data_IF_616031138744
#
_entry.id   IF_616031138744
#
_cell.length_a   1.000
_cell.length_b   1.000
_cell.length_c   1.000
_cell.angle_alpha   90.00
_cell.angle_beta   90.00
_cell.angle_gamma   90.00
#
_symmetry.space_group_name_H-M   'P 1'
#
loop_
_entity.id
_entity.type
_entity.pdbx_description
1 polymer ?
#
# COMPACT_ATOMS: atom_id res chain seq x y z
N UNK A 1 -30.74 39.63 -5.75
CA UNK A 1 -30.53 38.93 -7.13
C UNK A 1 -28.86 39.64 -7.15
N UNK A 2 -28.33 40.06 -6.93
CA UNK A 2 -26.63 40.58 -6.80
C UNK A 2 -26.02 39.32 -5.93
N UNK A 3 -26.83 38.70 -5.37
CA UNK A 3 -25.79 37.33 -4.48
C UNK A 3 -26.08 36.24 -5.59
N UNK A 4 -26.90 36.39 -6.37
CA UNK A 4 -27.43 35.12 -7.17
C UNK A 4 -26.08 34.70 -8.16
N UNK A 5 -25.75 36.41 -8.89
CA UNK A 5 -25.06 36.71 -9.60
C UNK A 5 -23.20 36.21 -9.44
N UNK A 6 -23.04 36.34 -8.09
CA UNK A 6 -21.54 36.49 -7.48
C UNK A 6 -21.66 34.62 -6.95
N UNK A 7 -22.76 33.78 -6.67
CA UNK A 7 -22.14 32.36 -6.48
C UNK A 7 -22.54 31.91 -7.87
N UNK A 8 -22.65 32.89 -8.92
CA UNK A 8 -22.66 31.82 -10.70
C UNK A 8 -21.25 32.41 -10.87
N UNK A 9 -20.70 33.59 -10.84
CA UNK A 9 -19.49 33.31 -10.69
C UNK A 9 -18.36 32.57 -10.68
N UNK A 10 -18.51 32.83 -9.12
CA UNK A 10 -17.23 31.70 -8.26
C UNK A 10 -17.43 30.17 -8.90
N UNK A 11 -18.78 29.67 -9.32
CA UNK A 11 -18.95 28.30 -10.31
C UNK A 11 -17.98 28.23 -11.74
N UNK A 12 -18.04 29.10 -12.52
CA UNK A 12 -17.32 29.11 -13.55
C UNK A 12 -15.63 29.34 -13.37
N UNK A 13 -14.93 29.80 -11.99
CA UNK A 13 -13.66 29.90 -11.96
C UNK A 13 -13.26 28.83 -11.19
N UNK A 14 -13.97 27.51 -11.83
CA UNK A 14 -13.31 26.24 -11.19
C UNK A 14 -12.10 25.50 -12.52
N UNK A 15 -10.72 25.74 -11.96
CA UNK A 15 -10.31 25.02 -13.12
C UNK A 15 -10.47 24.16 -13.62
N UNK A 16 -11.46 22.94 -13.18
CA UNK A 16 -11.75 21.80 -13.12
C UNK A 16 -12.07 21.24 -14.18
N UNK A 17 -13.05 22.54 -15.09
CA UNK A 17 -13.53 22.18 -16.76
C UNK A 17 -12.29 22.44 -17.84
N UNK A 18 -10.84 22.88 -17.22
CA UNK A 18 -10.10 22.43 -18.32
C UNK A 18 -9.30 21.51 -18.38
N UNK A 19 -9.67 20.37 -17.63
CA UNK A 19 -9.22 19.00 -17.42
C UNK A 19 -10.41 18.09 -18.97
N UNK A 20 -10.22 18.78 -19.82
CA UNK A 20 -11.42 18.50 -20.60
C UNK A 20 -10.15 16.88 -21.03
N UNK A 21 -11.37 16.04 -21.84
CA UNK A 21 -11.24 14.66 -22.35
C UNK A 21 -10.25 14.70 -23.54
N UNK A 22 -8.95 16.11 -23.88
CA UNK A 22 -7.92 15.93 -24.63
C UNK A 22 -6.47 15.17 -24.33
N UNK A 23 -6.66 15.18 -22.68
CA UNK A 23 -5.54 14.18 -22.32
C UNK A 23 -5.40 12.36 -22.43
N UNK A 24 -6.70 12.23 -23.11
CA UNK A 24 -7.39 10.92 -22.55
C UNK A 24 -6.62 10.19 -24.40
N UNK A 25 -6.06 11.28 -25.24
CA UNK A 25 -4.88 10.56 -26.65
C UNK A 25 -3.98 10.64 -26.45
N UNK A 26 -3.44 11.25 -25.51
CA UNK A 26 -1.97 11.10 -25.43
C UNK A 26 -1.74 9.58 -25.36
N UNK A 27 -1.04 9.34 -26.55
CA UNK A 27 -0.77 7.43 -26.57
C UNK A 27 0.78 7.71 -25.78
N UNK A 28 0.61 6.88 -24.77
CA UNK A 28 1.57 6.36 -24.09
C UNK A 28 3.32 5.96 -24.80
N UNK A 29 4.29 7.31 -24.60
CA UNK A 29 5.37 7.16 -25.13
C UNK A 29 6.08 6.13 -24.86
N UNK A 30 6.87 5.20 -25.68
CA UNK A 30 7.29 4.07 -25.63
C UNK A 30 8.76 4.29 -24.61
N UNK A 31 8.52 4.66 -23.30
CA UNK A 31 8.98 4.64 -22.47
C UNK A 31 9.37 3.79 -21.60
N UNK A 32 11.06 2.95 -21.89
CA UNK A 32 11.02 1.84 -20.83
C UNK A 32 10.73 1.30 -19.57
N UNK A 33 10.90 0.18 -18.75
CA UNK A 33 10.32 -0.04 -17.20
C UNK A 33 10.00 1.22 -16.41
N UNK A 34 8.86 1.35 -16.35
CA UNK A 34 8.58 2.23 -15.31
C UNK A 34 8.05 2.25 -14.23
N UNK A 35 8.24 2.59 -13.04
CA UNK A 35 7.99 1.95 -11.73
C UNK A 35 6.22 2.58 -11.32
N UNK A 36 6.09 3.00 -12.30
CA UNK A 36 4.14 3.83 -11.99
C UNK A 36 3.14 2.97 -12.75
N UNK A 37 3.77 3.13 -13.83
CA UNK A 37 2.76 2.28 -15.51
C UNK A 37 2.70 1.04 -14.81
N UNK A 38 0.91 0.61 -15.09
CA UNK A 38 0.59 -0.67 -15.28
C UNK A 38 1.40 -1.91 -16.26
N UNK A 39 2.37 -2.77 -16.15
CA UNK A 39 3.00 -3.84 -16.37
C UNK A 39 1.76 -4.30 -17.42
N UNK A 40 0.39 -4.63 -17.25
CA UNK A 40 -0.04 -4.76 -18.69
C UNK A 40 -1.40 -3.86 -18.48
N UNK A 41 -1.85 -3.05 -19.22
CA UNK A 41 -2.66 -1.51 -19.92
C UNK A 41 -3.97 -2.79 -19.87
N UNK A 42 -4.32 -3.80 -20.30
CA UNK A 42 -5.20 -4.53 -20.43
C UNK A 42 -6.20 -5.48 -19.24
N UNK A 43 -5.19 -4.89 -18.17
CA UNK A 43 -5.58 -6.02 -17.06
C UNK A 43 -7.41 -5.18 -16.06
N UNK A 44 -7.82 -5.79 -15.46
CA UNK A 44 -8.90 -5.27 -14.66
C UNK A 44 -8.53 -4.20 -13.49
N UNK A 45 -7.50 -4.87 -12.99
CA UNK A 45 -6.76 -3.54 -12.39
C UNK A 45 -5.03 -3.13 -12.76
N UNK A 46 -5.11 -1.79 -12.49
CA UNK A 46 -3.87 -0.96 -12.51
C UNK A 46 -2.41 -2.02 -12.04
N UNK A 47 -1.68 -3.12 -12.72
CA UNK A 47 -0.97 -3.79 -12.20
C UNK A 47 0.37 -3.21 -12.43
N UNK A 48 1.06 -2.07 -11.38
CA UNK A 48 2.02 -1.33 -11.29
C UNK A 48 3.25 -2.69 -11.28
N UNK A 49 4.40 -2.37 -11.15
CA UNK A 49 5.62 -3.39 -11.00
C UNK A 49 5.50 -3.40 -9.27
N UNK A 50 5.49 -2.25 -8.50
CA UNK A 50 5.35 -1.65 -6.93
C UNK A 50 4.55 -2.70 -6.84
N UNK A 51 2.99 -2.50 -6.79
CA UNK A 51 1.94 -3.42 -6.29
C UNK A 51 2.22 -4.96 -6.74
N UNK A 52 2.89 -5.11 -7.81
CA UNK A 52 2.76 -6.65 -8.22
C UNK A 52 4.00 -7.13 -6.92
N UNK A 53 5.27 -6.42 -6.90
CA UNK A 53 6.01 -6.85 -6.28
C UNK A 53 5.76 -7.22 -4.73
N UNK A 54 4.76 -6.23 -4.21
CA UNK A 54 3.73 -6.05 -2.44
C UNK A 54 3.49 -8.00 -3.05
N UNK A 55 2.70 -8.16 -3.44
CA UNK A 55 1.82 -9.08 -3.92
C UNK A 55 2.30 -10.39 -3.57
N UNK A 56 3.35 -10.50 -4.87
CA UNK A 56 4.33 -12.05 -5.08
C UNK A 56 5.08 -11.51 -3.70
N UNK A 57 5.68 -10.54 -2.44
CA UNK A 57 5.93 -11.07 -1.28
C UNK A 57 5.38 -11.48 -0.28
N UNK A 58 3.95 -11.26 -0.78
CA UNK A 58 3.10 -11.93 0.27
C UNK A 58 2.54 -12.92 0.07
N UNK A 59 2.80 -13.62 -1.12
CA UNK A 59 1.86 -14.79 -1.17
C UNK A 59 3.53 -15.83 -1.29
N UNK A 60 4.66 -15.00 -1.23
CA UNK A 60 5.89 -16.11 -1.37
C UNK A 60 5.88 -16.40 0.30
N UNK A 61 5.82 -15.06 1.10
CA UNK A 61 6.00 -15.28 2.55
C UNK A 61 5.07 -16.30 3.09
N UNK A 62 3.70 -16.04 2.53
CA UNK A 62 2.60 -17.77 2.37
C UNK A 62 3.21 -18.80 2.59
N UNK A 63 3.53 -18.75 1.47
CA UNK A 63 3.95 -20.07 0.71
C UNK A 63 5.36 -20.73 1.92
N UNK A 64 6.51 -19.63 2.17
CA UNK A 64 7.60 -20.37 3.15
C UNK A 64 6.73 -20.46 4.42
N UNK A 65 5.67 -19.58 5.06
CA UNK A 65 5.25 -20.04 6.06
C UNK A 65 4.22 -22.04 6.14
N UNK A 66 3.82 -21.87 5.02
CA UNK A 66 3.29 -22.94 4.76
C UNK A 66 3.94 -24.00 4.62
N UNK A 67 5.12 -24.39 4.20
CA UNK A 67 6.40 -25.17 3.72
C UNK A 67 6.82 -25.53 5.09
N UNK A 68 7.02 -24.02 6.15
CA UNK A 68 7.56 -24.26 7.53
C UNK A 68 6.97 -25.28 8.41
N UNK A 69 5.26 -24.92 7.94
CA UNK A 69 4.55 -25.69 9.31
C UNK A 69 4.36 -27.42 8.91
N UNK A 70 4.59 -27.53 7.13
CA UNK A 70 4.55 -29.17 6.51
C UNK A 70 5.82 -29.47 7.24
N UNK A 71 7.28 -29.30 7.69
CA UNK A 71 8.36 -29.15 8.26
C UNK A 71 8.52 -29.52 9.21
N UNK A 72 7.62 -28.19 10.20
CA UNK A 72 7.74 -28.46 11.84
C UNK A 72 6.44 -28.12 12.30
N UNK A 73 5.41 -29.30 12.55
CA UNK A 73 4.40 -29.08 12.79
C UNK A 73 4.27 -28.70 14.48
N UNK A 74 3.24 -27.62 14.48
CA UNK A 74 2.81 -27.22 15.90
C UNK A 74 2.61 -26.05 16.63
N UNK A 75 2.92 -24.73 15.21
CA UNK A 75 2.43 -23.54 15.51
C UNK A 75 3.65 -22.41 15.77
N UNK A 76 4.12 -22.59 16.71
CA UNK A 76 5.04 -22.82 17.94
C UNK A 76 4.16 -21.21 18.34
N UNK A 77 3.39 -21.49 18.87
CA UNK A 77 2.61 -20.80 19.73
C UNK A 77 3.01 -20.42 21.27
N UNK A 78 3.15 -18.80 21.43
CA UNK A 78 3.85 -17.83 22.32
C UNK A 78 2.70 -17.06 22.47
N UNK A 79 2.86 -16.75 23.76
CA UNK A 79 2.12 -15.92 24.56
C UNK A 79 2.97 -14.61 24.03
N UNK A 80 2.71 -13.73 23.12
CA UNK A 80 3.42 -12.50 22.71
C UNK A 80 3.63 -11.46 24.05
N UNK A 81 4.09 -10.47 23.54
CA UNK A 81 3.80 -9.22 24.46
C UNK A 81 2.66 -8.29 24.65
N UNK A 82 2.29 -8.41 23.89
CA UNK A 82 0.61 -7.77 23.42
C UNK A 82 -0.49 -8.72 24.21
N UNK A 83 0.01 -9.89 25.31
CA UNK A 83 -0.91 -10.71 25.60
C UNK A 83 -1.67 -11.88 25.16
N UNK A 84 -1.61 -11.70 23.63
CA UNK A 84 -2.59 -12.54 22.52
C UNK A 84 -1.09 -14.28 22.48
N UNK A 85 -1.51 -14.76 22.59
CA UNK A 85 -1.18 -16.39 21.89
C UNK A 85 -0.98 -16.37 20.35
N UNK A 86 0.05 -15.74 19.74
CA UNK A 86 -0.15 -15.90 18.34
C UNK A 86 0.90 -16.77 17.93
N UNK A 87 0.50 -17.63 16.84
CA UNK A 87 1.28 -18.52 15.59
C UNK A 87 2.39 -17.68 15.07
N UNK A 88 3.09 -18.21 14.47
CA UNK A 88 3.66 -17.83 13.33
C UNK A 88 3.33 -16.93 12.15
N UNK A 89 1.89 -17.30 11.70
CA UNK A 89 1.26 -16.84 11.15
C UNK A 89 0.86 -15.56 11.11
N UNK A 90 0.16 -15.34 12.50
CA UNK A 90 -0.16 -14.48 12.95
C UNK A 90 0.90 -13.55 12.80
N UNK A 91 2.25 -13.88 13.40
CA UNK A 91 3.21 -12.48 13.48
C UNK A 91 3.53 -11.98 12.55
N UNK A 92 3.29 -12.83 11.29
CA UNK A 92 3.71 -12.43 9.77
C UNK A 92 2.09 -11.34 9.62
N UNK A 93 1.25 -11.73 9.64
CA UNK A 93 0.01 -11.07 9.74
C UNK A 93 0.01 -9.24 10.55
N UNK A 94 0.49 -9.55 11.64
CA UNK A 94 0.69 -8.29 12.44
C UNK A 94 1.49 -7.73 11.93
N UNK A 95 2.75 -7.46 11.41
CA UNK A 95 4.02 -7.31 10.77
C UNK A 95 3.22 -6.41 9.84
N UNK A 96 2.52 -7.06 9.04
CA UNK A 96 1.56 -6.30 7.62
C UNK A 96 0.89 -5.27 8.15
N UNK A 97 0.09 -5.83 8.74
CA UNK A 97 -1.05 -4.78 9.00
C UNK A 97 -0.44 -3.66 10.28
N UNK A 98 0.50 -3.69 11.02
CA UNK A 98 0.71 -2.21 11.62
C UNK A 98 1.69 -1.96 10.37
N UNK A 99 2.52 -2.27 9.33
CA UNK A 99 3.46 -1.63 8.45
C UNK A 99 2.26 -1.07 7.49
N UNK A 100 1.17 -1.48 6.96
CA UNK A 100 -0.41 -0.35 7.00
C UNK A 100 -0.17 0.76 7.25
N UNK A 101 -0.45 0.27 8.60
CA UNK A 101 -1.30 1.52 9.63
C UNK A 101 -0.38 2.57 9.80
N UNK A 102 1.11 2.72 9.45
CA UNK A 102 2.48 3.11 9.75
C UNK A 102 2.26 3.92 8.56
N UNK A 103 2.27 3.25 7.73
CA UNK A 103 1.96 4.49 5.91
C UNK A 103 0.97 5.15 6.17
N UNK A 104 -0.44 4.42 6.66
CA UNK A 104 -1.59 5.44 6.20
C UNK A 104 -1.26 6.67 7.89
N UNK A 105 -0.82 6.46 8.72
CA UNK A 105 -0.60 7.57 9.90
C UNK A 105 0.51 8.67 9.27
N UNK A 106 1.43 8.36 8.56
CA UNK A 106 2.36 8.75 8.13
C UNK A 106 2.04 9.53 7.13
N UNK A 107 0.89 9.45 5.90
CA UNK A 107 0.23 9.75 4.92
C UNK A 107 -0.50 10.77 5.52
N UNK A 108 -1.47 10.68 6.53
CA UNK A 108 -2.56 11.34 7.63
C UNK A 108 -1.70 12.52 8.16
N UNK A 109 -0.54 12.21 8.40
CA UNK A 109 0.04 13.49 9.39
C UNK A 109 1.22 14.53 8.88
N UNK A 110 2.31 13.92 8.03
CA UNK A 110 3.35 14.05 7.56
C UNK A 110 3.34 14.38 5.66
N UNK A 111 2.85 13.40 5.23
CA UNK A 111 2.47 13.24 3.75
C UNK A 111 3.48 12.80 3.21
N UNK A 112 4.27 13.42 1.75
CA UNK A 112 5.54 12.71 1.01
C UNK A 112 6.47 13.69 2.10
N UNK A 113 7.56 13.18 1.57
CA UNK A 113 8.22 12.07 1.24
C UNK A 113 8.04 10.62 2.47
N UNK A 114 8.34 9.69 1.88
CA UNK A 114 7.36 7.74 2.16
C UNK A 114 9.01 6.99 2.61
N UNK A 115 10.42 8.19 2.70
CA UNK A 115 11.52 7.33 3.29
C UNK A 115 11.39 6.76 4.56
N UNK A 116 10.76 7.90 5.13
CA UNK A 116 10.78 7.52 6.96
C UNK A 116 10.06 5.95 7.18
N UNK A 117 8.51 6.36 6.79
CA UNK A 117 7.68 5.04 7.25
C UNK A 117 8.44 3.70 6.58
N UNK A 118 8.84 4.17 5.28
CA UNK A 118 9.45 2.41 4.99
C UNK A 118 10.43 2.18 6.32
N UNK A 119 11.31 2.83 6.68
CA UNK A 119 12.36 2.72 7.63
C UNK A 119 11.45 2.30 9.35
N UNK A 120 10.53 2.93 9.65
CA UNK A 120 9.84 2.61 11.19
C UNK A 120 9.31 1.27 10.41
N UNK A 121 8.59 0.68 9.71
CA UNK A 121 7.76 -0.42 8.81
C UNK A 121 9.03 -1.21 9.22
N UNK A 122 10.47 -1.05 8.72
CA UNK A 122 11.20 -2.06 9.05
C UNK A 122 11.55 -2.63 10.38
N UNK A 123 11.82 -1.83 11.40
CA UNK A 123 11.80 -1.47 12.40
C UNK A 123 10.41 -2.39 13.17
N UNK A 124 9.28 -2.06 12.56
CA UNK A 124 8.18 -2.90 13.44
C UNK A 124 8.47 -3.96 12.81
N UNK A 125 8.44 -4.72 11.96
CA UNK A 125 8.04 -6.15 11.58
C UNK A 125 9.38 -7.26 12.18
N UNK A 126 10.85 -6.38 12.20
CA UNK A 126 11.76 -6.67 13.29
C UNK A 126 11.05 -6.85 15.35
N UNK A 127 10.56 -6.16 15.11
CA UNK A 127 9.72 -6.04 16.49
C UNK A 127 8.62 -7.03 16.64
N UNK A 128 8.07 -7.41 15.59
CA UNK A 128 7.00 -8.51 15.37
C UNK A 128 7.50 -9.62 15.55
N UNK A 129 8.75 -10.26 15.02
CA UNK A 129 9.12 -11.19 15.11
C UNK A 129 9.91 -11.98 16.31
N UNK A 130 10.39 -10.29 16.81
CA UNK A 130 11.17 -11.23 17.79
C UNK A 130 10.34 -10.81 19.37
N UNK A 131 9.50 -10.29 19.83
CA UNK A 131 8.75 -10.15 20.61
C UNK A 131 7.48 -10.13 20.86
N UNK A 132 6.64 -10.65 19.90
CA UNK A 132 5.43 -10.97 19.48
C UNK A 132 5.15 -12.73 18.97
#
# INVERSE_FOLDING_TARGET
>A
MKRLTVLLTFLLASPVLAQGWGNVAQQEEETGFSWTEPLWPEFWMAWTPATFLLFCGIFSAMAILTILEIRRPGGDERRGILGLTTTRGDRLFISLLGTSYIFLAWLGLVGQPVWWPVGISIVWAIFCFRKV
#
